data_IF_267885629492
#
_entry.id   IF_267885629492
#
_cell.length_a   1.000
_cell.length_b   1.000
_cell.length_c   1.000
_cell.angle_alpha   90.00
_cell.angle_beta   90.00
_cell.angle_gamma   90.00
#
_symmetry.space_group_name_H-M   'P 1'
#
loop_
_entity.id
_entity.type
_entity.pdbx_description
1 polymer ?
#
# COMPACT_ATOMS: atom_id res chain seq x y z
N UNK A 1 -14.47 4.28 11.25
CA UNK A 1 -15.24 3.43 11.99
C UNK A 1 -16.80 3.39 11.33
N UNK A 2 -18.01 2.69 10.88
CA UNK A 2 -18.63 3.62 10.74
C UNK A 2 -19.51 3.99 12.12
N UNK A 3 -19.23 3.93 13.16
CA UNK A 3 -19.96 3.54 14.61
C UNK A 3 -20.84 2.94 14.34
N UNK A 4 -21.15 1.82 14.60
CA UNK A 4 -22.22 0.57 14.54
C UNK A 4 -21.39 -0.42 15.46
N UNK A 5 -22.67 -0.32 16.01
CA UNK A 5 -21.49 -1.74 17.21
C UNK A 5 -21.92 -3.33 16.41
N UNK A 6 -20.76 -4.14 17.29
CA UNK A 6 -20.77 -5.70 16.57
C UNK A 6 -21.92 -6.27 16.75
N UNK A 7 -22.98 -5.47 17.91
CA UNK A 7 -24.55 -6.20 18.04
C UNK A 7 -25.41 -6.15 16.35
N UNK A 8 -25.24 -4.80 16.28
CA UNK A 8 -26.06 -4.18 15.14
C UNK A 8 -25.62 -4.95 14.06
N UNK A 9 -24.16 -4.96 13.84
CA UNK A 9 -23.87 -5.30 12.35
C UNK A 9 -24.01 -7.03 12.51
N UNK A 10 -23.84 -7.68 13.31
CA UNK A 10 -24.26 -8.96 13.50
C UNK A 10 -25.66 -9.04 13.15
N UNK A 11 -26.65 -8.54 13.84
CA UNK A 11 -27.63 -8.67 13.66
C UNK A 11 -28.57 -8.15 12.34
N UNK A 12 -27.75 -7.38 11.35
CA UNK A 12 -28.11 -7.05 10.48
C UNK A 12 -27.59 -8.26 9.26
N UNK A 13 -26.29 -8.64 9.50
CA UNK A 13 -25.92 -9.93 8.92
C UNK A 13 -26.41 -11.38 9.05
N UNK A 14 -27.49 -11.36 10.24
CA UNK A 14 -27.97 -12.34 10.45
C UNK A 14 -26.84 -13.46 10.71
N UNK A 15 -26.45 -13.30 11.59
CA UNK A 15 -25.44 -13.82 12.43
C UNK A 15 -24.84 -13.63 13.92
N UNK A 16 -24.63 -14.19 14.55
CA UNK A 16 -24.13 -14.05 16.02
C UNK A 16 -23.12 -12.95 16.32
N UNK A 17 -23.04 -12.50 17.05
CA UNK A 17 -21.88 -11.26 17.63
C UNK A 17 -20.23 -12.06 17.50
N UNK A 18 -20.55 -13.49 17.91
CA UNK A 18 -19.06 -14.36 18.08
C UNK A 18 -19.24 -14.72 16.66
N UNK A 19 -19.45 -14.87 15.93
CA UNK A 19 -19.72 -15.47 14.57
C UNK A 19 -19.22 -14.14 13.60
N UNK A 20 -19.68 -13.01 14.23
CA UNK A 20 -18.86 -11.98 13.67
C UNK A 20 -17.81 -11.75 13.62
N UNK A 21 -17.49 -11.86 15.32
CA UNK A 21 -15.54 -11.69 15.30
C UNK A 21 -14.92 -12.99 14.53
N UNK A 22 -15.79 -14.21 14.69
CA UNK A 22 -14.59 -15.37 14.07
C UNK A 22 -14.73 -14.84 12.56
N UNK A 23 -15.25 -14.20 11.57
CA UNK A 23 -15.35 -13.38 10.51
C UNK A 23 -14.43 -12.16 10.58
N UNK A 24 -14.56 -11.85 11.09
CA UNK A 24 -13.15 -10.67 11.10
C UNK A 24 -11.90 -11.32 11.35
N UNK A 25 -11.72 -12.13 12.22
CA UNK A 25 -10.51 -12.71 12.50
C UNK A 25 -9.98 -13.11 11.56
N UNK A 26 -10.37 -14.47 11.01
CA UNK A 26 -10.44 -15.37 10.35
C UNK A 26 -10.99 -15.80 9.13
N UNK A 27 -11.62 -14.58 8.79
CA UNK A 27 -12.18 -14.51 7.45
C UNK A 27 -13.21 -15.66 6.99
N UNK A 28 -13.16 -16.80 8.17
CA UNK A 28 -14.33 -17.76 8.18
C UNK A 28 -15.49 -17.57 8.75
N UNK A 29 -16.44 -17.83 8.21
CA UNK A 29 -17.98 -17.62 9.00
C UNK A 29 -18.36 -18.84 9.15
N UNK A 30 -19.20 -19.45 10.73
CA UNK A 30 -19.50 -20.76 10.78
C UNK A 30 -20.72 -20.45 9.75
N UNK A 31 -21.95 -19.74 9.41
CA UNK A 31 -22.60 -19.26 9.04
C UNK A 31 -22.41 -18.47 7.85
N UNK A 32 -23.03 -18.14 6.61
CA UNK A 32 -22.57 -17.38 5.58
C UNK A 32 -23.57 -15.52 5.90
N UNK A 33 -23.08 -14.71 6.42
CA UNK A 33 -23.97 -13.46 6.70
C UNK A 33 -24.67 -13.16 5.32
N UNK A 34 -25.49 -12.29 5.61
CA UNK A 34 -26.19 -11.19 4.78
C UNK A 34 -24.82 -10.51 4.49
N UNK A 35 -24.16 -10.26 3.33
CA UNK A 35 -23.16 -9.16 3.10
C UNK A 35 -24.18 -7.71 2.40
N UNK A 36 -24.89 -8.28 2.19
CA UNK A 36 -25.49 -6.65 0.95
C UNK A 36 -26.39 -6.30 2.29
N UNK A 37 -26.88 -6.83 3.28
CA UNK A 37 -27.23 -5.83 4.41
C UNK A 37 -26.43 -5.29 5.56
N UNK A 38 -25.40 -6.18 5.68
CA UNK A 38 -24.34 -5.32 6.07
C UNK A 38 -23.31 -4.25 5.18
N UNK A 39 -23.43 -3.94 4.42
CA UNK A 39 -22.41 -3.05 3.46
C UNK A 39 -23.83 -2.23 3.41
N UNK A 40 -24.79 -2.18 3.00
CA UNK A 40 -25.73 -1.29 3.24
C UNK A 40 -25.70 -0.40 4.99
N UNK A 41 -25.69 -1.19 5.89
CA UNK A 41 -25.45 -0.63 7.07
C UNK A 41 -23.87 0.11 7.40
N UNK A 42 -23.15 -0.26 6.96
CA UNK A 42 -21.87 0.09 7.23
C UNK A 42 -21.41 1.41 5.85
N UNK A 43 -22.24 1.65 4.79
CA UNK A 43 -21.94 2.46 3.94
C UNK A 43 -21.38 1.88 3.11
N UNK A 44 -20.87 0.38 2.34
CA UNK A 44 -20.07 -0.05 1.84
C UNK A 44 -21.08 -0.42 0.37
N UNK A 45 -20.32 -1.21 -0.68
CA UNK A 45 -21.01 -1.47 -1.98
C UNK A 45 -21.46 -2.78 -1.71
N UNK A 46 -22.23 -3.22 -1.90
CA UNK A 46 -23.14 -4.24 -1.32
C UNK A 46 -22.67 -5.39 -2.84
N UNK A 47 -22.77 -4.95 -3.93
CA UNK A 47 -22.07 -6.39 -4.72
C UNK A 47 -20.71 -6.59 -5.00
N UNK A 48 -19.87 -5.49 -4.61
CA UNK A 48 -18.26 -5.89 -4.60
C UNK A 48 -17.68 -6.30 -3.14
N UNK A 49 -18.70 -6.25 -1.89
CA UNK A 49 -17.99 -6.81 -0.87
C UNK A 49 -18.66 -8.52 -0.98
N UNK A 50 -20.03 -8.92 -1.51
CA UNK A 50 -20.52 -10.24 -1.81
C UNK A 50 -19.63 -10.70 -2.62
N UNK A 51 -18.79 -10.03 -3.96
CA UNK A 51 -17.85 -10.43 -4.82
C UNK A 51 -16.53 -10.92 -4.16
N UNK A 52 -15.81 -10.03 -3.09
CA UNK A 52 -14.74 -10.29 -2.15
C UNK A 52 -15.00 -11.65 -1.34
N UNK A 53 -15.96 -11.73 -0.59
CA UNK A 53 -17.12 -12.31 0.02
C UNK A 53 -16.90 -14.10 -0.67
N UNK A 54 -16.95 -13.91 -1.68
CA UNK A 54 -16.83 -14.80 -2.85
C UNK A 54 -15.77 -15.33 -3.24
N UNK A 55 -14.85 -14.95 -3.17
CA UNK A 55 -13.29 -15.02 -2.97
C UNK A 55 -12.79 -14.34 -4.10
N UNK A 56 -13.36 -13.33 -4.85
CA UNK A 56 -12.37 -12.11 -5.48
C UNK A 56 -11.23 -12.07 -4.69
N UNK A 57 -10.30 -11.97 -5.89
CA UNK A 57 -9.00 -11.65 -5.34
C UNK A 57 -8.29 -11.17 -7.20
N UNK A 58 -7.17 -9.80 -6.76
CA UNK A 58 -6.95 -9.91 -8.19
C UNK A 58 -6.17 -10.78 -8.75
N UNK A 59 -6.13 -10.51 -10.18
CA UNK A 59 -5.23 -11.38 -10.96
C UNK A 59 -3.63 -11.28 -10.62
N UNK A 60 -3.23 -12.68 -11.32
CA UNK A 60 -1.71 -12.34 -10.88
C UNK A 60 -0.94 -11.85 -11.77
N UNK A 61 0.17 -10.62 -10.96
CA UNK A 61 0.42 -9.85 -11.69
C UNK A 61 2.28 -10.33 -11.96
N UNK A 62 2.53 -10.09 -13.53
CA UNK A 62 3.53 -10.64 -14.39
C UNK A 62 4.68 -9.43 -14.46
N UNK A 63 5.54 -9.11 -12.99
CA UNK A 63 6.28 -8.32 -13.09
C UNK A 63 7.48 -8.42 -14.09
N UNK A 64 7.51 -9.04 -14.87
CA UNK A 64 8.63 -9.12 -16.01
C UNK A 64 8.22 -8.00 -16.99
N UNK A 65 7.38 -6.83 -16.58
CA UNK A 65 7.16 -5.80 -17.16
C UNK A 65 7.54 -4.73 -16.89
N UNK A 66 8.00 -5.34 -15.79
CA UNK A 66 9.09 -4.15 -14.55
C UNK A 66 10.41 -4.55 -13.94
N UNK A 67 11.25 -5.20 -15.15
CA UNK A 67 12.54 -5.68 -14.33
C UNK A 67 13.32 -5.57 -13.45
N UNK A 68 13.22 -4.05 -13.20
CA UNK A 68 13.81 -3.52 -12.30
C UNK A 68 13.09 -2.76 -10.87
N UNK A 69 11.97 -3.16 -10.50
CA UNK A 69 10.61 -3.75 -9.64
C UNK A 69 11.24 -4.74 -8.69
N UNK A 70 11.41 -4.82 -7.18
CA UNK A 70 10.95 -5.96 -6.57
C UNK A 70 10.57 -5.96 -5.47
N UNK A 71 9.73 -6.35 -4.90
CA UNK A 71 8.92 -6.93 -3.59
C UNK A 71 9.53 -7.21 -2.84
N UNK A 72 9.67 -6.92 -1.62
CA UNK A 72 10.34 -7.27 -0.47
C UNK A 72 9.24 -7.43 0.41
N UNK A 73 8.76 -8.93 1.26
CA UNK A 73 7.83 -9.24 1.82
C UNK A 73 8.79 -9.73 3.45
N UNK A 74 8.43 -9.13 4.37
CA UNK A 74 9.00 -9.38 6.09
C UNK A 74 7.96 -9.38 6.33
N UNK A 75 8.07 -10.43 7.65
CA UNK A 75 6.79 -11.07 8.92
C UNK A 75 7.27 -10.85 10.38
N UNK A 76 6.82 -10.42 10.90
CA UNK A 76 6.93 -10.40 12.37
C UNK A 76 5.72 -10.56 12.93
N UNK A 77 5.45 -11.07 14.00
CA UNK A 77 4.26 -11.59 14.71
C UNK A 77 3.26 -11.65 13.98
N UNK A 78 3.36 -12.48 13.21
CA UNK A 78 2.24 -13.21 11.91
C UNK A 78 1.81 -11.94 11.18
N UNK A 79 2.69 -10.70 10.90
CA UNK A 79 2.19 -9.31 10.54
C UNK A 79 3.09 -9.61 9.18
N UNK A 80 2.12 -9.59 8.01
CA UNK A 80 3.57 -9.37 6.73
C UNK A 80 3.42 -8.15 6.27
N UNK A 81 4.09 -7.78 6.04
CA UNK A 81 4.25 -6.05 5.19
C UNK A 81 5.21 -6.00 4.03
N UNK A 82 5.09 -5.52 2.86
CA UNK A 82 5.93 -5.31 1.81
C UNK A 82 6.65 -3.73 1.83
N UNK A 83 7.79 -3.89 1.44
CA UNK A 83 8.77 -3.11 0.68
C UNK A 83 9.44 -2.53 -0.37
N UNK A 84 8.94 -1.97 -0.93
CA UNK A 84 9.78 -2.46 -3.18
C UNK A 84 11.20 -1.58 -2.74
N UNK A 85 11.78 -2.27 -3.59
CA UNK A 85 13.19 -1.68 -4.54
C UNK A 85 13.04 -1.63 -5.44
N UNK A 86 13.64 -0.14 -6.01
CA UNK A 86 13.44 -0.21 -7.63
C UNK A 86 15.40 0.35 -8.10
N UNK A 87 15.43 0.16 -9.22
CA UNK A 87 16.44 0.95 -9.67
C UNK A 87 16.50 0.84 -11.09
N UNK A 88 17.49 1.76 -11.61
CA UNK A 88 18.09 2.61 -13.00
C UNK A 88 19.13 1.13 -13.61
N UNK A 89 18.42 0.11 -14.73
CA UNK A 89 19.29 -1.00 -15.13
C UNK A 89 21.05 -0.17 -15.53
N UNK A 90 20.55 0.96 -15.92
CA UNK A 90 22.28 1.60 -16.47
C UNK A 90 22.83 1.87 -15.57
N UNK A 91 22.45 2.96 -14.63
CA UNK A 91 23.11 3.43 -13.80
C UNK A 91 23.46 2.86 -12.30
N UNK A 92 22.99 1.53 -12.16
CA UNK A 92 22.15 0.78 -11.14
C UNK A 92 22.02 1.96 -9.58
N UNK A 93 22.06 3.05 -9.69
CA UNK A 93 21.34 4.00 -8.59
C UNK A 93 19.79 3.02 -8.33
N UNK A 94 19.30 2.84 -7.04
CA UNK A 94 18.37 2.68 -6.46
C UNK A 94 17.78 3.11 -5.28
N UNK A 95 16.24 2.99 -5.11
CA UNK A 95 15.53 3.62 -3.94
C UNK A 95 14.50 2.56 -4.07
N UNK A 96 14.35 2.76 -2.51
CA UNK A 96 13.84 1.88 -1.35
C UNK A 96 12.56 2.51 -0.91
N UNK A 97 11.44 1.72 -1.05
CA UNK A 97 9.98 2.45 -0.60
C UNK A 97 9.89 1.66 0.61
N UNK A 98 9.47 2.29 1.67
CA UNK A 98 9.90 1.90 3.19
C UNK A 98 10.86 0.83 3.79
N UNK A 99 10.80 0.22 4.32
CA UNK A 99 11.57 -0.68 5.10
C UNK A 99 11.74 -2.32 5.24
N UNK A 100 10.40 -2.59 5.89
CA UNK A 100 9.83 -3.58 6.64
C UNK A 100 9.86 -3.90 7.58
N UNK A 101 9.79 -4.85 7.90
CA UNK A 101 10.27 -5.40 9.54
C UNK A 101 11.64 -5.77 9.63
N UNK A 102 12.71 -6.31 8.76
CA UNK A 102 13.88 -6.56 8.43
C UNK A 102 14.37 -6.07 7.34
N UNK A 103 15.64 -5.33 7.68
CA UNK A 103 16.85 -4.99 6.44
C UNK A 103 17.16 -5.67 5.59
N UNK A 104 17.77 -7.26 6.32
CA UNK A 104 18.72 -8.07 5.44
C UNK A 104 18.21 -8.87 4.52
N UNK A 105 16.90 -8.78 3.67
CA UNK A 105 16.10 -9.09 2.59
C UNK A 105 17.01 -7.91 1.50
N UNK A 106 16.49 -6.52 1.85
CA UNK A 106 17.40 -5.64 1.37
C UNK A 106 18.31 -5.63 1.05
N UNK A 107 19.34 -5.42 2.19
CA UNK A 107 20.89 -5.64 1.97
C UNK A 107 21.32 -6.64 0.88
N UNK A 108 20.65 -8.21 0.98
CA UNK A 108 20.87 -8.94 0.04
C UNK A 108 20.94 -9.05 -1.51
N UNK A 109 19.45 -8.24 -1.44
CA UNK A 109 19.10 -7.83 -3.21
C UNK A 109 19.77 -6.61 -3.98
N UNK A 110 20.54 -5.30 -2.98
CA UNK A 110 21.43 -4.27 -3.44
C UNK A 110 22.92 -5.36 -3.38
N UNK A 111 23.57 -6.06 -2.51
CA UNK A 111 24.23 -6.80 -2.80
C UNK A 111 24.39 -7.61 -4.08
N UNK A 112 23.44 -8.68 -4.62
CA UNK A 112 23.59 -9.70 -5.68
C UNK A 112 23.35 -8.44 -7.05
N UNK A 113 22.45 -7.64 -7.30
CA UNK A 113 22.69 -6.93 -8.01
C UNK A 113 23.34 -5.64 -8.00
N UNK A 114 24.62 -5.48 -7.62
CA UNK A 114 25.72 -4.38 -6.95
C UNK A 114 25.29 -2.67 -7.44
N UNK A 115 23.79 -2.96 -6.95
CA UNK A 115 22.84 -1.88 -6.35
C UNK A 115 23.82 -0.33 -5.76
N UNK A 116 23.34 0.99 -6.01
CA UNK A 116 23.75 2.09 -5.28
C UNK A 116 22.39 2.97 -4.64
N UNK A 117 21.71 2.41 -3.43
CA UNK A 117 21.25 2.93 -2.83
C UNK A 117 21.12 4.55 -2.74
N UNK A 118 20.17 5.48 -3.38
CA UNK A 118 20.62 6.65 -3.26
C UNK A 118 19.51 7.31 -2.52
N UNK A 119 18.22 6.60 -2.33
CA UNK A 119 16.98 7.16 -2.35
C UNK A 119 16.44 5.83 -1.21
N UNK A 120 15.60 6.24 -0.34
CA UNK A 120 14.78 5.93 0.60
C UNK A 120 13.56 7.11 0.85
N UNK A 121 12.26 6.34 0.43
CA UNK A 121 11.01 6.94 0.39
C UNK A 121 9.88 6.40 1.59
N UNK A 122 9.62 6.79 2.43
CA UNK A 122 9.00 6.36 3.79
C UNK A 122 7.20 6.87 3.21
N UNK A 123 6.30 5.63 3.22
CA UNK A 123 4.83 5.72 2.76
C UNK A 123 4.05 6.44 3.96
N UNK A 124 4.34 6.23 4.87
CA UNK A 124 4.15 6.33 6.63
C UNK A 124 4.85 5.87 7.32
N UNK A 125 4.80 6.25 9.18
CA UNK A 125 5.70 5.68 9.89
C UNK A 125 5.18 4.86 10.66
N UNK A 126 4.25 3.93 10.62
CA UNK A 126 4.03 2.89 11.77
C UNK A 126 5.04 1.85 11.35
N UNK A 127 5.17 1.50 12.40
CA UNK A 127 6.51 0.50 12.94
C UNK A 127 6.63 -0.50 11.91
N UNK A 128 6.08 -1.43 11.21
CA UNK A 128 6.35 -2.46 10.02
C UNK A 128 6.87 -1.33 8.66
N UNK A 129 6.57 -0.28 8.68
CA UNK A 129 6.93 0.35 7.25
C UNK A 129 8.54 0.92 7.38
N UNK A 130 9.03 1.02 9.07
CA UNK A 130 10.00 2.08 9.31
C UNK A 130 10.81 1.50 10.53
N UNK A 131 10.94 -0.29 10.77
CA UNK A 131 11.81 -1.12 11.99
C UNK A 131 13.03 -1.19 11.39
N UNK A 132 13.11 -1.10 9.94
CA UNK A 132 14.56 -1.54 9.28
C UNK A 132 15.24 -0.42 8.85
N UNK A 133 14.70 1.10 9.19
CA UNK A 133 15.14 2.69 9.07
C UNK A 133 16.30 2.70 9.57
N UNK A 134 16.78 2.66 10.89
CA UNK A 134 17.91 2.64 11.75
C UNK A 134 19.20 1.92 10.50
N UNK A 135 19.06 0.40 10.25
CA UNK A 135 20.03 -0.38 9.74
C UNK A 135 20.30 0.37 8.68
N UNK A 136 19.17 0.55 7.74
CA UNK A 136 19.25 0.72 6.23
C UNK A 136 20.21 2.44 6.37
N UNK A 137 19.80 3.13 6.79
CA UNK A 137 20.74 4.60 7.43
C UNK A 137 21.92 4.47 7.73
N UNK A 138 22.49 3.41 8.83
CA UNK A 138 23.88 3.02 8.98
C UNK A 138 24.67 2.24 8.10
N UNK A 139 23.91 1.73 7.55
CA UNK A 139 25.02 1.14 6.25
C UNK A 139 24.69 2.16 5.11
N UNK A 140 23.63 3.17 4.51
CA UNK A 140 23.70 3.61 3.23
C UNK A 140 23.81 5.18 4.12
N UNK A 141 24.50 6.15 4.48
CA UNK A 141 25.29 6.88 4.75
C UNK A 141 24.65 8.32 3.89
N UNK A 142 25.03 8.02 2.68
CA UNK A 142 24.44 8.84 1.69
C UNK A 142 23.34 8.95 0.69
N UNK A 143 22.66 8.37 1.54
CA UNK A 143 20.74 8.30 1.00
C UNK A 143 20.30 9.39 1.71
N UNK A 144 19.31 9.24 0.25
CA UNK A 144 18.33 10.90 0.71
C UNK A 144 17.51 10.21 1.65
N UNK A 145 16.84 10.66 2.08
CA UNK A 145 15.54 10.20 2.94
C UNK A 145 14.22 11.15 2.83
N UNK A 146 13.34 10.70 2.41
CA UNK A 146 11.78 11.30 1.65
C UNK A 146 10.69 10.65 2.56
N UNK A 147 10.21 11.73 3.50
CA UNK A 147 9.03 11.17 4.73
C UNK A 147 8.23 12.91 4.77
N UNK A 148 7.22 12.66 5.20
CA UNK A 148 6.11 13.83 5.42
C UNK A 148 5.58 13.53 6.67
N UNK A 149 6.74 12.42 7.51
CA UNK A 149 6.61 12.38 8.90
C UNK A 149 6.94 14.12 9.82
N UNK A 150 5.91 13.83 10.91
CA UNK A 150 5.50 15.23 11.57
C UNK A 150 7.16 15.42 12.13
N UNK A 151 7.59 17.23 12.27
CA UNK A 151 9.03 17.21 12.60
C UNK A 151 10.20 16.49 11.72
N UNK A 152 9.84 16.66 10.20
CA UNK A 152 11.18 16.05 9.58
C UNK A 152 11.88 17.45 9.04
N UNK A 153 12.88 17.12 9.36
CA UNK A 153 13.90 18.62 8.40
C UNK A 153 13.32 18.77 7.10
N UNK A 154 13.67 20.37 6.85
CA UNK A 154 12.97 20.46 5.40
C UNK A 154 13.51 19.50 4.31
N UNK A 155 14.74 19.45 4.00
CA UNK A 155 15.72 18.47 3.45
C UNK A 155 15.08 16.72 2.73
N UNK A 156 14.63 16.58 4.04
CA UNK A 156 13.84 15.33 4.01
C UNK A 156 12.50 15.44 3.51
N UNK A 157 11.87 16.46 3.57
CA UNK A 157 10.55 16.60 3.39
C UNK A 157 10.01 16.37 1.65
N UNK A 158 9.08 15.77 1.43
CA UNK A 158 8.85 16.00 0.14
C UNK A 158 7.98 17.31 -0.18
N UNK A 159 8.11 17.43 -1.99
CA UNK A 159 7.61 18.96 -1.78
C UNK A 159 6.62 18.32 -2.87
N UNK A 160 5.46 19.06 -2.95
CA UNK A 160 4.14 19.04 -3.63
C UNK A 160 4.52 19.59 -5.01
N UNK A 161 4.41 18.71 -5.94
CA UNK A 161 4.73 19.06 -7.62
C UNK A 161 6.16 18.73 -7.94
N UNK A 162 7.03 18.27 -6.98
CA UNK A 162 8.72 17.71 -7.31
C UNK A 162 8.23 16.20 -7.71
N UNK A 163 9.78 16.36 -8.55
CA UNK A 163 10.02 15.00 -8.93
C UNK A 163 11.17 14.13 -8.95
N UNK A 164 11.53 13.37 -8.52
CA UNK A 164 13.03 12.70 -8.70
C UNK A 164 13.48 12.09 -9.51
N UNK A 165 14.44 12.10 -10.25
CA UNK A 165 14.90 11.29 -11.62
C UNK A 165 15.81 10.13 -10.73
N UNK A 166 15.66 8.93 -10.94
CA UNK A 166 16.53 8.21 -10.79
C UNK A 166 16.74 7.32 -11.83
N UNK A 167 17.76 7.54 -12.37
CA UNK A 167 18.53 7.53 -13.83
C UNK A 167 16.99 7.88 -14.58
N UNK A 168 16.78 6.95 -15.49
CA UNK A 168 15.67 7.51 -16.51
C UNK A 168 14.19 7.30 -16.01
N UNK A 169 13.63 6.70 -15.04
CA UNK A 169 12.68 6.45 -13.79
C UNK A 169 12.63 8.01 -13.18
N UNK A 170 11.05 8.39 -13.11
CA UNK A 170 10.52 9.30 -12.71
C UNK A 170 9.83 8.78 -11.36
N UNK A 171 10.11 9.71 -10.37
CA UNK A 171 9.45 9.45 -9.13
C UNK A 171 8.66 10.65 -8.78
N UNK A 172 7.55 10.98 -8.48
CA UNK A 172 6.69 11.58 -7.66
C UNK A 172 5.70 11.31 -6.76
N UNK A 173 5.62 12.47 -5.97
CA UNK A 173 4.80 11.96 -4.62
C UNK A 173 3.37 12.33 -4.47
N UNK A 174 2.44 11.61 -4.37
CA UNK A 174 0.81 12.11 -3.76
C UNK A 174 0.82 12.18 -2.05
N UNK A 175 -0.02 13.43 -1.24
CA UNK A 175 -0.24 13.27 -0.13
C UNK A 175 -1.63 11.93 0.15
N UNK A 176 -1.49 10.74 0.31
CA UNK A 176 -2.41 10.12 0.65
C UNK A 176 -2.99 10.41 2.14
N UNK A 177 -2.99 11.23 2.91
CA UNK A 177 -3.59 11.25 4.17
C UNK A 177 -5.03 10.24 4.97
N UNK A 178 -5.42 9.74 6.12
CA UNK A 178 -6.30 9.07 6.30
C UNK A 178 -6.13 7.90 7.34
N UNK A 179 -5.56 7.05 6.77
CA UNK A 179 -4.72 5.97 7.52
C UNK A 179 -3.50 6.38 8.35
N UNK A 180 -2.95 7.37 7.51
CA UNK A 180 -1.61 7.84 8.74
C UNK A 180 -1.83 9.19 8.57
N UNK A 181 -1.18 10.53 9.40
CA UNK A 181 -1.39 11.57 8.97
C UNK A 181 -0.44 11.95 7.92
N UNK A 182 0.87 11.07 8.01
CA UNK A 182 2.09 11.29 7.23
C UNK A 182 1.82 10.61 5.65
N UNK A 183 0.72 10.24 5.57
CA UNK A 183 0.71 9.03 4.37
C UNK A 183 1.07 9.68 3.05
N UNK A 184 1.90 9.03 2.58
CA UNK A 184 2.19 9.35 0.95
C UNK A 184 2.36 8.60 -0.08
N UNK A 185 1.49 8.75 -1.56
CA UNK A 185 1.69 7.75 -2.27
C UNK A 185 2.59 7.85 -3.57
N UNK A 186 3.55 7.35 -3.48
CA UNK A 186 4.52 7.68 -4.46
C UNK A 186 4.20 6.50 -5.90
N UNK A 187 4.76 7.47 -7.26
CA UNK A 187 4.26 7.17 -8.14
C UNK A 187 5.65 6.60 -9.26
N UNK A 188 5.59 6.01 -9.82
CA UNK A 188 7.15 5.91 -10.50
C UNK A 188 6.88 5.73 -12.12
N UNK A 189 6.97 6.67 -13.06
CA UNK A 189 6.94 6.28 -14.54
C UNK A 189 8.00 6.45 -15.30
N UNK A 190 7.71 6.58 -16.97
CA UNK A 190 8.95 6.34 -17.65
C UNK A 190 9.77 5.42 -17.72
N UNK A 191 9.02 4.15 -17.03
CA UNK A 191 9.45 2.81 -17.19
C UNK A 191 10.01 2.34 -19.04
N UNK A 192 11.71 1.53 -18.89
CA UNK A 192 11.69 1.23 -19.85
C UNK A 192 10.36 0.73 -20.55
N UNK A 193 10.43 0.25 -22.19
CA UNK A 193 9.22 -0.42 -22.86
C UNK A 193 8.16 -0.12 -22.68
N UNK A 194 8.19 1.19 -22.43
CA UNK A 194 6.48 2.19 -22.12
C UNK A 194 5.33 1.18 -21.11
N UNK A 195 6.24 0.24 -20.48
CA UNK A 195 5.05 0.14 -19.15
C UNK A 195 4.91 0.44 -18.38
N UNK A 196 3.74 0.33 -17.98
CA UNK A 196 2.72 1.32 -16.87
C UNK A 196 3.42 1.67 -16.27
N UNK A 197 2.31 2.44 -15.33
CA UNK A 197 3.03 3.21 -13.56
C UNK A 197 2.93 2.45 -12.84
N UNK A 198 3.84 2.53 -11.99
CA UNK A 198 3.82 1.98 -10.50
C UNK A 198 3.50 2.85 -9.32
N UNK A 199 2.33 2.63 -8.75
CA UNK A 199 2.19 3.48 -7.30
C UNK A 199 1.90 2.26 -6.24
N UNK A 200 3.04 3.32 -5.14
CA UNK A 200 3.65 2.30 -4.20
C UNK A 200 2.79 3.22 -2.78
N UNK A 201 1.68 2.47 -2.47
CA UNK A 201 0.51 3.26 -2.03
C UNK A 201 0.63 3.25 -0.54
N UNK A 202 1.56 2.33 -0.01
CA UNK A 202 1.58 1.44 1.57
C UNK A 202 0.43 1.41 2.12
N UNK A 203 -0.31 1.78 3.16
CA UNK A 203 -1.72 1.59 3.99
C UNK A 203 -2.49 2.72 3.62
N UNK A 204 -2.45 3.36 2.20
CA UNK A 204 -3.55 3.94 1.31
C UNK A 204 -4.71 3.00 1.22
N UNK A 205 -4.48 2.04 0.44
CA UNK A 205 -5.59 1.35 -0.05
C UNK A 205 -4.43 0.24 -0.75
N UNK A 206 -5.75 -1.26 -0.05
CA UNK A 206 -5.34 -2.55 -0.62
C UNK A 206 -5.96 -3.36 -1.82
N UNK A 207 -5.84 -4.51 -2.03
CA UNK A 207 -6.82 -4.97 -2.58
C UNK A 207 -8.14 -5.70 -2.43
N UNK A 208 -9.30 -5.11 -2.91
CA UNK A 208 -10.51 -5.01 -2.39
C UNK A 208 -10.58 -4.58 -1.14
N UNK A 209 -9.82 -3.34 -0.36
CA UNK A 209 -9.22 -3.19 0.96
C UNK A 209 -9.25 -1.37 0.91
N UNK A 210 -9.05 -0.86 1.93
CA UNK A 210 -8.48 -0.04 2.21
C UNK A 210 -7.94 0.33 3.61
N UNK A 211 -6.70 0.94 4.18
CA UNK A 211 -6.28 0.85 5.34
C UNK A 211 -7.32 1.61 6.19
N UNK A 212 -7.13 1.24 8.03
CA UNK A 212 -7.78 1.78 9.17
C UNK A 212 -7.38 3.24 8.69
N UNK A 213 -9.09 3.71 8.97
CA UNK A 213 -9.08 5.71 8.71
C UNK A 213 -8.83 5.91 10.48
N UNK A 214 -7.49 5.44 10.77
CA UNK A 214 -7.21 5.40 12.36
C UNK A 214 -6.72 7.10 11.87
N UNK A 215 -6.86 8.14 11.46
CA UNK A 215 -7.06 9.67 11.49
C UNK A 215 -8.80 10.13 10.73
N UNK A 216 -8.77 9.55 9.95
CA UNK A 216 -10.55 10.02 9.52
C UNK A 216 -10.49 8.96 8.25
N UNK A 217 -12.14 8.45 8.30
CA UNK A 217 -12.08 7.72 7.05
C UNK A 217 -12.29 8.11 5.77
N UNK A 218 -13.47 9.04 6.07
CA UNK A 218 -13.75 9.91 5.11
C UNK A 218 -12.88 10.39 3.70
N UNK A 219 -11.77 10.99 4.97
CA UNK A 219 -10.41 11.82 4.16
C UNK A 219 -9.41 10.29 3.52
N UNK A 220 -9.46 9.72 4.24
CA UNK A 220 -8.76 8.32 3.46
C UNK A 220 -9.34 7.72 2.08
N UNK A 221 -10.78 7.62 1.98
CA UNK A 221 -11.53 7.13 0.81
C UNK A 221 -11.63 8.34 -0.07
N UNK A 222 -11.62 9.96 0.10
CA UNK A 222 -11.30 11.09 -0.64
C UNK A 222 -9.92 11.08 -1.05
N UNK A 223 -9.32 10.67 -0.37
CA UNK A 223 -7.92 10.82 -0.80
C UNK A 223 -7.02 9.59 -1.91
N UNK A 224 -7.95 8.13 -1.73
CA UNK A 224 -8.02 7.40 -3.00
C UNK A 224 -8.71 7.97 -4.19
N UNK A 225 -9.39 8.22 -3.68
CA UNK A 225 -10.23 9.00 -5.36
C UNK A 225 -9.28 9.62 -5.63
N UNK A 226 -9.31 10.61 -5.57
CA UNK A 226 -8.64 12.17 -5.80
C UNK A 226 -6.97 11.31 -6.43
N UNK A 227 -6.43 10.80 -5.48
CA UNK A 227 -4.86 10.76 -5.89
C UNK A 227 -4.51 9.47 -6.32
N UNK A 228 -4.97 7.97 -6.35
CA UNK A 228 -5.16 6.87 -6.67
C UNK A 228 -5.68 6.99 -7.83
N UNK A 229 -7.15 6.76 -7.81
CA UNK A 229 -7.98 6.35 -8.48
C UNK A 229 -8.15 7.42 -10.04
N UNK A 230 -7.46 8.92 -9.96
CA UNK A 230 -7.09 9.47 -11.49
C UNK A 230 -5.96 9.20 -11.96
N UNK A 231 -5.44 8.13 -11.56
CA UNK A 231 -3.77 7.54 -12.37
C UNK A 231 -4.33 6.44 -13.59
N UNK A 232 -3.83 6.32 -14.79
CA UNK A 232 -4.28 5.49 -15.53
C UNK A 232 -4.94 3.98 -15.07
N UNK A 233 -5.66 3.31 -15.36
CA UNK A 233 -6.08 2.10 -15.11
C UNK A 233 -4.99 0.99 -15.11
N UNK A 234 -3.91 1.11 -15.90
CA UNK A 234 -3.26 -0.36 -15.99
C UNK A 234 -2.08 -0.09 -14.65
N UNK A 235 -2.19 1.47 -14.51
CA UNK A 235 -0.99 1.58 -13.00
C UNK A 235 -1.26 0.35 -11.98
N UNK A 236 0.34 -0.15 -11.72
CA UNK A 236 0.31 -1.03 -10.67
C UNK A 236 -0.02 -0.77 -9.17
N UNK A 237 -0.56 -0.78 -8.79
CA UNK A 237 -0.78 -0.60 -6.89
C UNK A 237 0.27 -1.44 -6.18
N UNK A 238 1.22 -1.34 -5.87
CA UNK A 238 2.04 -1.68 -4.68
C UNK A 238 1.56 -1.53 -3.59
N UNK A 239 0.84 -1.94 -2.51
CA UNK A 239 0.70 -1.98 -1.33
C UNK A 239 1.31 -2.70 0.19
N UNK A 240 1.09 -1.68 1.10
CA UNK A 240 2.24 -2.28 2.19
C UNK A 240 1.78 -3.48 2.27
N UNK A 241 0.28 -4.41 2.52
CA UNK A 241 -0.11 -5.18 3.03
C UNK A 241 -1.07 -6.26 1.49
N UNK A 242 -0.76 -7.26 1.89
CA UNK A 242 -1.93 -8.28 0.86
C UNK A 242 -1.37 -7.95 -1.06
N UNK A 243 -2.16 -9.02 -1.41
CA UNK A 243 -1.03 -8.97 -3.08
C UNK A 243 -1.26 -7.50 -3.89
N UNK A 244 -0.63 -7.76 -4.92
CA UNK A 244 -0.21 -6.27 -5.81
C UNK A 244 -1.56 -6.45 -6.53
N UNK A 245 -2.10 -5.21 -6.69
CA UNK A 245 -3.24 -5.15 -7.72
C UNK A 245 -3.34 -3.79 -8.97
N UNK A 246 -4.49 -3.24 -9.61
CA UNK A 246 -4.21 -2.25 -10.61
C UNK A 246 -5.78 -1.08 -9.98
N UNK A 247 -5.40 -0.41 -10.54
CA UNK A 247 -6.26 0.96 -10.57
C UNK A 247 -7.47 0.54 -10.97
N UNK A 248 -7.24 -0.09 -12.03
CA UNK A 248 -8.65 -0.92 -12.98
C UNK A 248 -9.62 -1.70 -12.15
N UNK A 249 -8.74 -2.96 -11.36
CA UNK A 249 -9.16 -3.55 -10.59
C UNK A 249 -9.99 -2.79 -9.27
N UNK A 250 -8.94 -2.31 -8.31
CA UNK A 250 -10.10 -1.47 -7.54
C UNK A 250 -10.95 -0.95 -7.70
N UNK A 251 -10.96 -0.27 -8.59
CA UNK A 251 -12.42 0.55 -9.26
C UNK A 251 -13.64 -0.38 -9.39
N UNK A 252 -13.16 -1.18 -9.87
CA UNK A 252 -14.32 -2.05 -10.27
C UNK A 252 -14.48 -3.30 -9.10
N UNK A 253 -14.09 -3.71 -8.43
CA UNK A 253 -14.25 -4.70 -7.06
C UNK A 253 -14.19 -4.37 -5.74
N UNK A 254 -13.27 -3.11 -5.26
CA UNK A 254 -13.14 -2.32 -3.93
C UNK A 254 -14.47 -1.97 -3.40
N UNK A 255 -15.07 -2.70 -2.69
CA UNK A 255 -16.28 -2.34 -1.29
C UNK A 255 -16.54 -0.79 -1.08
N UNK A 256 -15.38 -0.56 -0.55
CA UNK A 256 -15.04 0.65 0.15
C UNK A 256 -15.23 1.99 -1.09
N UNK A 257 -15.81 1.75 -2.21
CA UNK A 257 -15.53 2.74 -3.22
C UNK A 257 -17.07 2.47 -4.33
#
# INVERSE_FOLDING_TARGET
MSGVSAAIAAAAAGISETELSALEETGQPGKRPDFKALANLIGLNPARLEGVANGWHPGEKDLSLWRELRQISTTEGGNTVHCYLIWDEVTRDAALFDTGWDAAPVFKLIEENQLQLKHLFITHTHEDHVAGLQQIRERFQKMHLHTDARGTPPQHRNRRNDFIMLGSLRITNRETPGHAEDGVTYIIGTWPDDAPHVAIVGDAIFAGSIGRGNQSWDLARQKVREQIFTLPAETLICPGHGPLTTVAEEKEHNPFF
#
